data_IF_473442785940
#
_entry.id   IF_473442785940
#
_cell.length_a   1.000
_cell.length_b   1.000
_cell.length_c   1.000
_cell.angle_alpha   90.00
_cell.angle_beta   90.00
_cell.angle_gamma   90.00
#
_symmetry.space_group_name_H-M   'P 1'
#
loop_
_entity.id
_entity.type
_entity.pdbx_description
1 polymer ?
#
# COMPACT_ATOMS: atom_id res chain seq x y z
N UNK A 1 -0.97 10.88 4.41
CA UNK A 1 -1.56 9.90 5.10
C UNK A 1 -2.67 9.64 6.12
N UNK A 2 -2.44 10.58 7.18
CA UNK A 2 -4.02 10.48 7.87
C UNK A 2 -5.14 10.59 7.38
N UNK A 3 -5.04 12.23 6.50
CA UNK A 3 -6.16 12.63 6.24
C UNK A 3 -6.70 11.97 5.02
N UNK A 4 -5.91 11.31 4.11
CA UNK A 4 -6.69 10.08 3.29
C UNK A 4 -7.04 8.94 4.06
N UNK A 5 -6.69 8.40 4.81
CA UNK A 5 -7.46 7.09 5.52
C UNK A 5 -8.28 7.66 6.72
N UNK A 6 -8.61 9.29 6.94
CA UNK A 6 -9.91 9.49 7.33
C UNK A 6 -10.80 9.85 6.43
N UNK A 7 -10.51 9.77 5.27
CA UNK A 7 -11.32 9.60 4.04
C UNK A 7 -11.66 8.50 3.31
N UNK A 8 -11.11 7.06 4.20
CA UNK A 8 -11.26 6.07 3.71
C UNK A 8 -10.57 5.18 2.31
N UNK A 9 -9.50 5.72 1.81
CA UNK A 9 -9.25 5.88 0.61
C UNK A 9 -8.39 4.81 0.89
N UNK A 10 -7.47 4.62 1.77
CA UNK A 10 -6.16 3.58 2.65
C UNK A 10 -6.40 3.43 3.73
N UNK A 11 -6.67 2.21 4.30
CA UNK A 11 -6.02 1.68 5.39
C UNK A 11 -4.96 1.72 6.44
N UNK A 12 -5.05 1.51 7.60
CA UNK A 12 -4.05 1.33 8.07
C UNK A 12 -2.86 0.17 7.67
N UNK A 13 -3.19 -0.69 7.46
CA UNK A 13 -1.89 -1.45 6.68
C UNK A 13 -1.46 -0.59 5.05
N UNK A 14 -1.75 0.65 4.54
CA UNK A 14 -1.40 1.03 3.72
C UNK A 14 -0.97 2.17 4.46
N UNK A 15 -1.43 2.50 5.22
CA UNK A 15 -0.33 3.79 6.06
C UNK A 15 1.07 3.24 6.94
N UNK A 16 0.80 2.36 6.98
CA UNK A 16 2.14 1.68 7.60
C UNK A 16 3.45 1.32 6.48
N UNK A 17 2.54 0.82 5.38
CA UNK A 17 3.27 1.13 4.20
C UNK A 17 4.25 2.14 4.12
N UNK A 18 3.71 3.24 3.97
CA UNK A 18 4.29 4.74 3.49
C UNK A 18 5.54 4.67 4.50
N UNK A 19 5.37 4.51 5.75
CA UNK A 19 6.24 5.28 6.67
C UNK A 19 7.63 4.27 6.48
N UNK A 20 7.51 3.17 5.99
CA UNK A 20 9.03 2.41 5.65
C UNK A 20 9.31 3.13 4.22
N UNK A 21 8.71 3.71 3.54
CA UNK A 21 9.20 4.47 2.48
C UNK A 21 9.81 5.96 3.04
N UNK A 22 9.14 6.05 3.75
CA UNK A 22 9.38 7.61 4.59
C UNK A 22 10.80 7.66 5.50
N UNK A 23 11.21 6.19 5.78
CA UNK A 23 12.57 6.28 6.53
C UNK A 23 13.42 6.06 5.49
N UNK A 24 13.33 5.43 4.19
CA UNK A 24 14.46 4.99 3.55
C UNK A 24 14.89 6.22 2.78
N UNK A 25 13.63 6.98 2.10
CA UNK A 25 13.68 8.43 1.59
C UNK A 25 14.29 9.71 2.61
N UNK A 26 14.12 9.43 3.80
CA UNK A 26 15.41 10.23 4.38
C UNK A 26 16.72 9.41 4.69
N UNK A 27 16.74 8.25 4.44
CA UNK A 27 18.37 7.23 4.79
C UNK A 27 18.44 6.69 5.76
N UNK A 28 17.62 6.59 5.91
CA UNK A 28 17.33 5.52 7.54
C UNK A 28 17.87 3.69 6.48
N UNK A 29 18.40 3.61 7.02
CA UNK A 29 18.93 1.94 6.76
C UNK A 29 17.51 1.25 7.55
N UNK A 30 17.04 0.57 6.70
CA UNK A 30 15.77 -0.12 6.69
C UNK A 30 16.63 -1.81 6.37
N UNK A 31 16.14 -2.74 7.75
CA UNK A 31 16.95 -4.06 6.96
C UNK A 31 17.11 -4.75 6.15
N UNK A 32 17.60 -5.78 5.64
CA UNK A 32 17.14 -6.74 4.64
C UNK A 32 16.81 -7.48 4.36
N UNK A 33 16.52 -8.34 3.68
CA UNK A 33 15.48 -9.78 3.60
C UNK A 33 13.95 -9.37 2.90
N UNK A 34 13.36 -10.83 3.11
CA UNK A 34 11.95 -10.51 2.69
C UNK A 34 10.98 -9.84 3.50
N UNK A 35 11.41 -9.11 5.05
CA UNK A 35 10.46 -8.22 5.70
C UNK A 35 10.54 -7.29 4.47
N UNK A 36 11.64 -6.56 4.11
CA UNK A 36 11.81 -5.77 3.32
C UNK A 36 10.80 -5.86 1.47
N UNK A 37 10.77 -6.89 1.06
CA UNK A 37 10.38 -7.04 -0.12
C UNK A 37 9.22 -6.97 0.25
N UNK A 38 8.66 -7.50 1.49
CA UNK A 38 7.27 -7.30 1.97
C UNK A 38 6.35 -6.28 1.89
N UNK A 39 7.45 -5.44 2.25
CA UNK A 39 7.45 -3.87 2.82
C UNK A 39 6.71 -3.02 1.12
N UNK A 40 8.18 -3.56 0.17
CA UNK A 40 8.14 -2.91 -1.11
C UNK A 40 6.56 -3.31 -1.84
N UNK A 41 5.69 -4.32 -1.84
CA UNK A 41 4.54 -5.12 -2.01
C UNK A 41 3.40 -3.95 -1.80
N UNK A 42 3.60 -3.70 -0.37
CA UNK A 42 2.70 -3.17 0.73
C UNK A 42 2.54 -1.61 -0.25
N UNK A 43 3.91 -0.92 -0.34
CA UNK A 43 4.17 0.14 -1.39
C UNK A 43 3.36 0.52 -2.30
N UNK A 44 3.36 -1.04 -3.33
CA UNK A 44 2.90 -0.92 -4.77
C UNK A 44 1.27 -0.76 -4.70
N UNK A 45 0.63 -1.26 -3.33
CA UNK A 45 -0.74 -1.76 -3.18
C UNK A 45 -1.07 0.03 -2.29
N UNK A 46 -0.17 0.65 -1.53
CA UNK A 46 -1.01 1.88 -1.35
C UNK A 46 -0.67 2.62 -2.75
N UNK A 47 0.41 2.59 -3.67
CA UNK A 47 0.12 3.67 -5.05
C UNK A 47 -0.68 3.23 -5.92
N UNK A 48 -1.17 2.04 -5.95
CA UNK A 48 -2.40 1.67 -6.52
C UNK A 48 -3.60 1.82 -6.09
N UNK A 49 -4.09 2.06 -5.47
CA UNK A 49 -4.94 2.62 -4.22
C UNK A 49 -5.39 4.00 -4.36
N UNK A 50 -4.24 4.79 -4.36
CA UNK A 50 -3.98 6.18 -4.33
C UNK A 50 -4.67 6.61 -5.97
N UNK A 51 -4.07 5.48 -7.38
CA UNK A 51 -4.47 5.79 -8.21
C UNK A 51 -5.76 5.48 -8.96
N UNK A 52 -6.48 4.21 -8.12
CA UNK A 52 -7.51 4.09 -8.35
C UNK A 52 -8.54 5.29 -7.81
N UNK A 53 -8.31 5.50 -6.78
CA UNK A 53 -9.34 6.64 -6.43
C UNK A 53 -8.69 7.88 -7.10
N UNK A 54 -7.86 7.82 -7.73
CA UNK A 54 -7.61 9.25 -8.46
C UNK A 54 -8.45 9.41 -9.84
N UNK A 55 -8.57 7.86 -10.58
CA UNK A 55 -9.14 7.67 -11.58
C UNK A 55 -10.46 7.68 -11.13
N UNK A 56 -11.09 7.14 -10.29
CA UNK A 56 -12.89 6.41 -10.02
C UNK A 56 -12.70 5.33 -10.47
N UNK A 57 -11.54 4.11 -10.38
CA UNK A 57 -11.71 2.57 -10.75
C UNK A 57 -12.02 1.89 -9.72
N UNK A 58 -13.17 1.32 -9.89
CA UNK A 58 -13.77 0.13 -9.02
C UNK A 58 -14.24 -1.17 -10.02
N UNK A 59 -13.18 -2.06 -9.21
CA UNK A 59 -13.16 -3.87 -9.51
C UNK A 59 -11.80 -4.40 -8.87
N UNK A 60 -11.88 -5.62 -9.44
CA UNK A 60 -10.86 -6.60 -8.95
C UNK A 60 -9.63 -5.60 -9.55
N UNK A 61 -8.51 -6.26 -8.21
CA UNK A 61 -7.20 -6.08 -8.44
C UNK A 61 -6.20 -7.16 -7.83
N UNK A 62 -5.04 -7.51 -7.98
CA UNK A 62 -4.52 -8.02 -7.55
C UNK A 62 -3.59 -7.62 -6.31
N UNK A 63 -4.02 -7.86 -5.08
CA UNK A 63 -3.29 -7.24 -4.19
C UNK A 63 -1.58 -8.21 -3.90
N UNK A 64 -0.74 -7.48 -4.47
CA UNK A 64 0.53 -7.94 -4.45
C UNK A 64 1.07 -7.89 -2.82
N UNK A 65 0.65 -6.89 -1.80
CA UNK A 65 0.91 -6.88 -0.89
C UNK A 65 0.44 -8.19 0.47
N UNK A 66 -0.48 -9.12 -0.01
CA UNK A 66 -0.48 -10.22 0.72
C UNK A 66 0.14 -11.57 0.17
N UNK A 67 0.21 -12.52 0.54
CA UNK A 67 0.86 -13.66 0.27
C UNK A 67 -0.09 -14.34 -0.53
N UNK A 68 -0.15 -14.94 -1.44
CA UNK A 68 -0.46 -15.69 -2.52
C UNK A 68 -1.19 -14.64 -3.38
N UNK A 69 -0.75 -13.06 -4.03
CA UNK A 69 -1.51 -12.37 -4.53
C UNK A 69 -3.21 -12.31 -4.72
N UNK A 70 -3.71 -12.68 -3.38
CA UNK A 70 -5.03 -12.53 -4.32
C UNK A 70 -5.70 -11.74 -4.87
N UNK A 71 -6.69 -11.83 -5.42
CA UNK A 71 -7.30 -11.01 -6.46
C UNK A 71 -8.74 -10.39 -4.98
N UNK A 72 -8.60 -9.12 -4.90
CA UNK A 72 -9.54 -8.38 -4.17
C UNK A 72 -10.39 -6.93 -5.28
N UNK A 73 -11.56 -6.88 -4.39
CA UNK A 73 -12.35 -5.67 -5.14
C UNK A 73 -12.07 -4.35 -4.11
N UNK A 74 -11.97 -3.06 -5.20
CA UNK A 74 -11.86 -1.62 -4.40
C UNK A 74 -12.90 -1.01 -5.48
N UNK A 75 -14.06 -0.54 -3.96
CA UNK A 75 -12.59 0.64 -2.79
C UNK A 75 -12.83 -0.51 -1.77
N UNK A 76 -13.67 -1.52 -1.59
CA UNK A 76 -14.08 -2.59 -0.19
C UNK A 76 -14.29 -3.54 -0.66
N UNK A 77 -12.89 -4.43 0.30
CA UNK A 77 -12.73 -6.02 -0.27
C UNK A 77 -14.19 -6.29 -0.07
#
# INVERSE_FOLDING_TARGET
MKDIEKQGIVNKRDTNAWEVRHKKAHGEKIGVGQAQIDSHHKLIILLNHLIFNLIGYKGKYTDYGEHGFPIKEYPHN
#
